data_IF_447576815434
#
_entry.id   IF_447576815434
#
_cell.length_a   1.000
_cell.length_b   1.000
_cell.length_c   1.000
_cell.angle_alpha   90.00
_cell.angle_beta   90.00
_cell.angle_gamma   90.00
#
_symmetry.space_group_name_H-M   'P 1'
#
loop_
_entity.id
_entity.type
_entity.pdbx_description
1 polymer ?
#
# COMPACT_ATOMS: atom_id res chain seq x y z
N UNK A 1 -13.26 19.99 5.23
CA UNK A 1 -13.99 19.18 6.38
C UNK A 1 -15.09 18.61 5.88
N UNK A 2 -14.66 17.29 5.53
CA UNK A 2 -13.81 16.44 6.86
C UNK A 2 -13.67 14.85 5.31
N UNK A 3 -12.48 14.87 5.49
CA UNK A 3 -11.94 13.95 5.11
C UNK A 3 -10.95 12.73 5.89
N UNK A 4 -11.22 12.65 6.88
CA UNK A 4 -10.35 11.59 7.51
C UNK A 4 -11.91 10.30 7.58
N UNK A 5 -11.09 9.66 7.04
CA UNK A 5 -12.07 7.82 7.15
C UNK A 5 -12.56 7.93 8.34
N UNK A 6 -14.08 7.88 8.37
CA UNK A 6 -14.46 7.42 9.61
C UNK A 6 -14.21 5.37 9.72
N UNK A 7 -14.20 4.96 11.00
CA UNK A 7 -13.89 3.85 11.49
C UNK A 7 -14.18 2.48 10.36
N UNK A 8 -15.54 2.55 10.15
CA UNK A 8 -16.41 1.45 9.16
C UNK A 8 -15.59 1.66 7.80
N UNK A 9 -15.58 2.89 7.31
CA UNK A 9 -15.12 3.04 5.99
C UNK A 9 -13.92 2.83 5.63
N UNK A 10 -12.65 2.72 7.17
CA UNK A 10 -11.69 1.79 6.88
C UNK A 10 -11.73 0.24 6.34
N UNK A 11 -12.53 -0.14 6.75
CA UNK A 11 -12.54 -1.64 6.40
C UNK A 11 -12.79 -1.64 4.86
N UNK A 12 -13.82 -0.80 4.07
CA UNK A 12 -14.24 -0.87 2.36
C UNK A 12 -12.39 -0.01 2.43
N UNK A 13 -12.12 0.99 2.31
CA UNK A 13 -10.42 1.40 2.29
C UNK A 13 -9.56 0.29 2.09
N UNK A 14 -9.56 -0.62 3.05
CA UNK A 14 -8.72 -1.80 3.38
C UNK A 14 -8.96 -2.60 2.29
N UNK A 15 -10.13 -2.95 1.93
CA UNK A 15 -10.49 -3.52 0.77
C UNK A 15 -10.00 -3.44 -0.58
N UNK A 16 -10.14 -2.07 -0.84
CA UNK A 16 -9.28 -1.32 -2.27
C UNK A 16 -8.10 -1.46 -2.37
N UNK A 17 -7.23 -1.18 -0.99
CA UNK A 17 -5.90 -0.92 -1.11
C UNK A 17 -5.76 -3.21 -1.06
N UNK A 18 -6.34 -3.86 -0.28
CA UNK A 18 -6.11 -5.15 -0.98
C UNK A 18 -6.46 -5.58 -1.92
N UNK A 19 -7.18 -5.26 -2.78
CA UNK A 19 -7.26 -5.85 -4.36
C UNK A 19 -6.27 -5.64 -5.28
N UNK A 20 -5.84 -3.93 -4.89
CA UNK A 20 -4.58 -3.22 -5.55
C UNK A 20 -3.41 -4.62 -5.40
N UNK A 21 -3.66 -4.22 -3.99
CA UNK A 21 -1.93 -5.14 -3.41
C UNK A 21 -1.80 -6.61 -3.92
N UNK A 22 -3.08 -7.39 -4.01
CA UNK A 22 -3.46 -8.34 -4.07
C UNK A 22 -2.95 -8.97 -6.21
N UNK A 23 -3.59 -7.55 -7.01
CA UNK A 23 -3.01 -7.79 -8.47
C UNK A 23 -2.17 -7.51 -8.42
N UNK A 24 -1.39 -6.80 -7.87
CA UNK A 24 0.32 -6.46 -8.19
C UNK A 24 1.19 -7.93 -7.55
N UNK A 25 0.99 -8.59 -6.49
CA UNK A 25 1.50 -9.44 -6.23
C UNK A 25 1.02 -10.73 -6.82
N UNK A 26 -0.08 -11.02 -7.72
CA UNK A 26 -0.33 -11.95 -8.92
C UNK A 26 0.61 -12.00 -9.84
N UNK A 27 0.46 -10.74 -10.62
CA UNK A 27 1.49 -9.59 -12.14
C UNK A 27 2.78 -10.46 -11.84
N UNK A 28 3.47 -10.17 -10.42
CA UNK A 28 4.81 -10.00 -10.06
C UNK A 28 5.00 -11.13 -9.05
N UNK A 29 4.03 -12.30 -9.13
CA UNK A 29 4.33 -13.50 -8.50
C UNK A 29 4.73 -13.82 -7.39
N UNK A 30 4.35 -12.96 -6.13
CA UNK A 30 5.11 -12.23 -5.31
C UNK A 30 4.94 -13.46 -4.03
N UNK A 31 5.50 -13.78 -2.92
CA UNK A 31 5.32 -14.75 -2.20
C UNK A 31 3.93 -14.41 -1.51
N UNK A 32 3.01 -15.77 -1.07
CA UNK A 32 1.85 -15.33 -0.55
C UNK A 32 1.67 -14.93 0.90
N UNK A 33 3.22 -14.56 1.44
CA UNK A 33 2.92 -13.99 3.06
C UNK A 33 3.25 -12.39 2.67
N UNK A 34 3.93 -11.57 1.65
CA UNK A 34 3.91 -10.75 1.83
C UNK A 34 2.59 -9.55 1.31
N UNK A 35 1.60 -10.10 1.11
CA UNK A 35 -0.10 -9.55 0.83
C UNK A 35 -0.43 -9.17 2.41
N UNK A 36 -0.13 -10.63 3.31
CA UNK A 36 -0.75 -10.71 4.52
C UNK A 36 -0.04 -9.47 5.22
N UNK A 37 1.15 -9.65 5.58
CA UNK A 37 1.63 -8.82 5.98
C UNK A 37 1.96 -7.11 5.65
N UNK A 38 1.62 -6.54 4.62
CA UNK A 38 1.22 -5.68 3.82
C UNK A 38 -0.27 -5.07 4.53
N UNK A 39 -1.10 -5.97 4.53
CA UNK A 39 -2.31 -5.41 5.69
C UNK A 39 -2.41 -5.18 6.53
N UNK A 40 -1.16 -6.20 7.39
CA UNK A 40 -1.07 -5.94 8.83
C UNK A 40 -0.70 -4.43 9.22
N UNK A 41 0.32 -3.88 7.95
CA UNK A 41 0.91 -2.50 8.80
C UNK A 41 -0.20 -1.73 8.20
N UNK A 42 -0.94 -1.59 6.64
CA UNK A 42 -2.24 -0.69 6.60
C UNK A 42 -3.07 -0.73 7.73
N UNK A 43 -3.61 -2.03 8.55
CA UNK A 43 -4.88 -1.79 9.45
C UNK A 43 -4.14 -1.43 10.49
N UNK A 44 -3.32 -1.80 11.12
CA UNK A 44 -2.05 -1.17 12.36
C UNK A 44 -2.52 0.48 12.08
N UNK A 45 -1.45 1.21 11.29
CA UNK A 45 -1.59 2.50 10.96
C UNK A 45 -2.67 3.20 10.59
N UNK A 46 -3.85 2.76 9.76
CA UNK A 46 -5.15 3.41 9.86
C UNK A 46 -5.75 3.09 11.18
N UNK A 47 -6.10 2.36 12.11
CA UNK A 47 -6.15 2.19 13.43
C UNK A 47 -5.85 3.10 14.53
N UNK A 48 -4.46 3.42 14.22
CA UNK A 48 -3.51 4.59 14.90
C UNK A 48 -3.74 6.12 14.03
N UNK A 49 -3.91 6.25 13.19
CA UNK A 49 -3.58 7.40 12.33
C UNK A 49 -4.90 7.94 11.11
N UNK A 50 -5.81 8.49 11.17
CA UNK A 50 -7.02 8.97 10.19
C UNK A 50 -6.28 9.57 9.49
N UNK A 51 -6.42 8.90 8.29
CA UNK A 51 -5.77 9.62 6.51
C UNK A 51 -6.59 9.41 5.66
N UNK A 52 -6.79 10.26 4.57
CA UNK A 52 -7.36 10.76 3.51
C UNK A 52 -7.27 9.69 2.57
N UNK A 53 -8.69 9.28 1.73
CA UNK A 53 -8.54 8.08 0.77
C UNK A 53 -7.40 8.83 -0.18
N UNK A 54 -7.05 9.90 -0.57
CA UNK A 54 -6.25 10.38 -1.54
C UNK A 54 -4.81 9.41 -1.03
N UNK A 55 -4.22 9.77 0.41
CA UNK A 55 -2.85 9.08 0.85
C UNK A 55 -3.37 7.57 1.23
N UNK A 56 -4.15 6.79 1.21
CA UNK A 56 -4.33 5.49 1.40
C UNK A 56 -4.02 4.43 0.13
N UNK A 57 -3.94 5.26 -1.11
CA UNK A 57 -3.75 4.29 -2.51
C UNK A 57 -1.76 4.62 -1.78
N UNK A 58 -1.56 5.21 -1.49
CA UNK A 58 -0.09 5.43 -0.90
C UNK A 58 0.39 4.53 0.04
N UNK A 59 0.00 4.46 1.21
CA UNK A 59 -0.13 3.92 2.45
C UNK A 59 0.05 2.46 1.80
N UNK A 60 -1.16 1.91 1.18
CA UNK A 60 -0.71 0.48 0.32
C UNK A 60 0.31 0.21 -0.09
N UNK A 61 0.49 1.10 -1.12
CA UNK A 61 1.31 0.84 -2.08
C UNK A 61 2.70 0.94 -1.40
N UNK A 62 3.03 1.70 -0.33
CA UNK A 62 4.73 2.11 0.79
C UNK A 62 4.56 0.37 1.63
N UNK A 63 3.54 0.38 2.08
CA UNK A 63 3.74 -0.76 3.08
C UNK A 63 3.25 -2.21 2.25
N UNK A 64 3.23 -2.22 1.14
CA UNK A 64 3.13 -3.41 -0.18
C UNK A 64 5.26 -3.38 -0.82
N UNK A 65 5.49 -2.62 -1.01
CA UNK A 65 6.94 -2.04 -1.18
C UNK A 65 7.71 -2.60 0.07
N UNK A 66 7.49 -2.23 1.25
CA UNK A 66 8.19 -2.42 2.75
C UNK A 66 7.98 -4.06 2.01
N UNK A 67 6.73 -4.58 2.78
CA UNK A 67 6.57 -5.80 2.72
C UNK A 67 6.94 -7.13 2.07
N UNK A 68 7.26 -6.71 0.48
CA UNK A 68 8.06 -7.52 -0.41
C UNK A 68 9.52 -7.34 -0.07
N UNK A 69 10.04 -5.81 0.19
CA UNK A 69 11.28 -5.66 0.37
C UNK A 69 11.99 -7.05 1.96
N UNK A 70 10.69 -7.25 2.65
CA UNK A 70 11.06 -7.54 3.87
C UNK A 70 11.12 -9.20 3.69
N UNK A 71 10.05 -9.43 2.24
CA UNK A 71 9.98 -11.03 2.53
C UNK A 71 10.58 -11.97 0.94
N UNK A 72 10.89 -10.74 -0.02
CA UNK A 72 11.21 -11.51 -1.39
C UNK A 72 12.70 -11.45 -1.84
N UNK A 73 12.90 -12.24 -2.41
CA UNK A 73 14.75 -12.10 -2.53
C UNK A 73 14.47 -10.78 -3.78
N UNK A 74 13.65 -10.77 -4.54
CA UNK A 74 13.51 -9.91 -5.64
C UNK A 74 12.79 -9.07 -5.46
N UNK A 75 12.92 -7.75 -4.49
CA UNK A 75 11.96 -6.89 -4.09
C UNK A 75 11.22 -6.20 -5.04
N UNK A 76 9.74 -5.57 -5.01
CA UNK A 76 9.22 -4.61 -6.11
C UNK A 76 9.61 -3.50 -5.90
N UNK A 77 9.61 -3.13 -7.17
CA UNK A 77 10.54 -1.64 -7.26
C UNK A 77 9.57 -0.26 -7.02
N UNK A 78 9.60 0.68 -6.43
CA UNK A 78 9.00 1.63 -6.12
C UNK A 78 8.47 2.19 -8.14
N UNK A 79 8.97 2.15 -9.05
CA UNK A 79 8.51 2.45 -10.11
C UNK A 79 7.82 2.11 -10.69
N UNK A 80 7.48 0.35 -10.40
CA UNK A 80 6.90 -0.79 -10.80
C UNK A 80 5.58 0.18 -10.13
N UNK A 81 5.84 -0.01 -8.70
CA UNK A 81 4.01 0.60 -8.28
C UNK A 81 3.56 1.79 -8.86
N UNK A 82 4.47 2.58 -8.97
CA UNK A 82 4.06 4.36 -9.50
C UNK A 82 3.37 4.08 -11.19
N UNK A 83 3.86 3.09 -11.82
CA UNK A 83 3.41 2.69 -13.25
C UNK A 83 1.66 1.95 -13.02
N UNK A 84 1.67 0.74 -11.90
CA UNK A 84 0.54 0.78 -11.72
C UNK A 84 -0.85 1.94 -10.83
N UNK A 85 -0.01 2.53 -10.23
CA UNK A 85 -1.03 3.41 -9.49
C UNK A 85 -1.61 4.64 -10.39
N UNK A 86 -1.17 4.71 -11.77
CA UNK A 86 -1.59 6.06 -12.76
C UNK A 86 -0.82 7.12 -12.31
N UNK A 87 0.41 6.99 -11.81
CA UNK A 87 1.54 8.25 -11.47
C UNK A 87 0.29 9.38 -10.34
N UNK A 88 -0.37 8.66 -9.84
CA UNK A 88 -1.16 9.23 -8.66
C UNK A 88 -0.21 9.29 -7.49
N UNK A 89 0.99 8.35 -7.43
CA UNK A 89 1.76 8.29 -6.14
C UNK A 89 3.41 8.96 -7.48
N UNK A 90 4.29 9.56 -6.59
CA UNK A 90 5.43 9.83 -7.16
C UNK A 90 6.33 8.79 -6.26
N UNK A 91 7.50 8.68 -7.24
CA UNK A 91 8.76 8.01 -6.55
C UNK A 91 9.28 8.93 -5.06
N UNK A 92 9.35 10.29 -5.48
CA UNK A 92 9.76 11.12 -4.28
C UNK A 92 8.52 10.72 -2.97
N UNK A 93 7.27 10.11 -2.91
CA UNK A 93 6.81 10.16 -1.87
C UNK A 93 7.10 8.79 -1.21
N UNK A 94 7.53 8.07 -2.15
CA UNK A 94 8.00 6.61 -1.55
C UNK A 94 9.68 6.60 -1.40
N UNK A 95 10.40 7.01 -1.75
CA UNK A 95 12.04 7.82 -1.79
C UNK A 95 11.99 8.51 -1.05
N UNK A 96 12.64 9.14 0.39
CA UNK A 96 12.60 10.02 0.68
C UNK A 96 14.34 9.81 0.48
N UNK A 97 14.97 10.73 -0.33
CA UNK A 97 16.20 10.96 -0.59
C UNK A 97 16.49 11.77 0.72
N UNK A 98 17.03 11.29 1.33
CA UNK A 98 18.11 11.93 2.93
C UNK A 98 19.39 11.85 2.45
#
# INVERSE_FOLDING_TARGET
MEDVVPVPLTFLCSLLSSQYTKQVCEEQKCQEEVFPLSMNYVDRFLSICPIRKSQLQLLGTTCLLLASKLREASPLTAEVLVFYTDNSITLDDLWVSG
#
